data_IF_021441719065
#
_entry.id   IF_021441719065
#
_cell.length_a   1.000
_cell.length_b   1.000
_cell.length_c   1.000
_cell.angle_alpha   90.00
_cell.angle_beta   90.00
_cell.angle_gamma   90.00
#
_symmetry.space_group_name_H-M   'P 1'
#
loop_
_entity.id
_entity.type
_entity.pdbx_description
1 polymer ?
#
# COMPACT_ATOMS: atom_id res chain seq x y z
N UNK A 1 11.43 29.98 24.27
CA UNK A 1 10.64 29.07 24.59
C UNK A 1 11.05 27.76 23.81
N UNK A 2 10.88 26.69 24.48
CA UNK A 2 11.37 25.46 24.46
C UNK A 2 10.67 24.61 22.64
N UNK A 3 11.37 24.28 21.93
CA UNK A 3 11.17 23.55 21.05
C UNK A 3 11.18 21.82 20.94
N UNK A 4 9.89 21.12 20.71
CA UNK A 4 9.75 19.63 21.21
C UNK A 4 9.41 19.03 20.11
N UNK A 5 9.77 17.26 20.03
CA UNK A 5 9.85 16.91 18.25
C UNK A 5 9.04 15.56 18.86
N UNK A 6 7.97 15.21 17.67
CA UNK A 6 7.10 14.69 17.31
C UNK A 6 6.96 13.98 16.05
N UNK A 7 6.57 12.59 15.83
CA UNK A 7 6.10 12.44 14.74
C UNK A 7 4.71 11.81 14.66
N UNK A 8 4.25 11.54 13.14
CA UNK A 8 2.78 11.17 12.94
C UNK A 8 3.23 9.64 12.18
N UNK A 9 2.70 8.80 12.16
CA UNK A 9 2.55 7.49 11.49
C UNK A 9 1.03 7.94 11.25
N UNK A 10 0.64 7.20 9.60
CA UNK A 10 -0.53 7.53 8.98
C UNK A 10 -0.20 5.93 8.33
N UNK A 11 -1.71 5.35 8.50
CA UNK A 11 -1.77 4.29 7.20
C UNK A 11 -2.80 4.92 6.17
N UNK A 12 -2.57 4.28 5.11
CA UNK A 12 -2.98 5.14 3.72
C UNK A 12 -3.34 3.69 2.72
N UNK A 13 -4.09 3.77 1.45
CA UNK A 13 -3.93 2.85 0.24
C UNK A 13 -3.47 3.64 -0.31
N UNK A 14 -2.78 3.19 -1.51
CA UNK A 14 -1.78 4.33 -2.08
C UNK A 14 -1.89 2.53 -3.65
N UNK A 15 -1.69 3.37 -4.67
CA UNK A 15 -1.53 2.42 -5.88
C UNK A 15 -0.02 2.11 -5.99
N UNK A 16 0.44 1.18 -6.52
CA UNK A 16 1.85 0.47 -6.57
C UNK A 16 1.91 0.40 -8.17
N UNK A 17 2.95 0.21 -8.82
CA UNK A 17 3.48 0.44 -9.98
C UNK A 17 4.72 -0.58 -10.25
N UNK A 18 4.36 -1.39 -11.36
CA UNK A 18 5.76 -2.56 -11.46
C UNK A 18 5.67 -2.37 -12.77
N UNK A 19 6.79 -2.05 -13.40
CA UNK A 19 7.32 -1.94 -14.84
C UNK A 19 7.65 -3.18 -15.19
N UNK A 20 7.29 -4.19 -16.18
CA UNK A 20 7.50 -5.38 -16.81
C UNK A 20 7.17 -5.37 -18.33
N UNK A 21 8.06 -6.50 -18.76
CA UNK A 21 7.89 -6.80 -20.36
C UNK A 21 7.55 -7.46 -20.59
N UNK A 22 7.55 -8.32 -21.92
CA UNK A 22 6.73 -9.63 -22.27
C UNK A 22 7.41 -9.98 -23.56
N UNK A 23 7.94 -10.95 -23.72
CA UNK A 23 8.55 -12.07 -25.16
C UNK A 23 7.33 -12.67 -25.64
N UNK A 24 6.85 -11.61 -26.57
CA UNK A 24 5.89 -12.38 -27.99
C UNK A 24 6.24 -11.72 -29.35
N UNK A 25 6.23 -12.64 -30.21
CA UNK A 25 5.96 -12.39 -31.90
C UNK A 25 5.81 -11.01 -32.45
N UNK A 26 4.48 -10.22 -31.64
CA UNK A 26 3.49 -9.48 -31.75
C UNK A 26 3.18 -8.82 -30.45
N UNK A 27 2.85 -7.46 -30.56
CA UNK A 27 2.16 -6.80 -29.71
C UNK A 27 0.61 -7.05 -29.34
N UNK A 28 0.27 -7.78 -29.77
CA UNK A 28 -1.78 -8.66 -29.83
C UNK A 28 -1.16 -9.99 -29.08
N UNK A 29 -0.16 -10.48 -29.75
CA UNK A 29 0.11 -11.81 -28.60
C UNK A 29 0.59 -11.15 -27.39
N UNK A 30 1.49 -10.51 -26.96
CA UNK A 30 2.04 -9.83 -26.06
C UNK A 30 0.74 -9.53 -24.92
N UNK A 31 -0.04 -8.50 -25.35
CA UNK A 31 -1.50 -8.10 -24.57
C UNK A 31 -2.35 -9.73 -24.48
N UNK A 32 -2.42 -10.69 -25.65
CA UNK A 32 -2.96 -11.61 -25.50
C UNK A 32 -2.67 -12.62 -23.89
N UNK A 33 -1.15 -12.68 -24.06
CA UNK A 33 -0.49 -13.17 -22.56
C UNK A 33 -0.73 -12.60 -21.65
N UNK A 34 -1.00 -11.19 -21.52
CA UNK A 34 -1.17 -10.52 -20.50
C UNK A 34 -2.52 -10.44 -19.43
N UNK A 35 -3.56 -10.71 -20.58
CA UNK A 35 -5.12 -10.98 -20.82
C UNK A 35 -5.41 -12.43 -19.89
N UNK A 36 -4.58 -13.28 -20.60
CA UNK A 36 -4.77 -14.54 -19.78
C UNK A 36 -4.01 -14.67 -18.56
N UNK A 37 -3.24 -14.06 -18.15
CA UNK A 37 -3.10 -13.56 -16.57
C UNK A 37 -4.31 -13.11 -15.66
N UNK A 38 -5.07 -12.89 -16.04
CA UNK A 38 -6.89 -12.45 -15.37
C UNK A 38 -6.16 -11.40 -14.20
N UNK A 39 -5.67 -10.37 -14.61
CA UNK A 39 -5.31 -8.90 -13.52
C UNK A 39 -4.69 -10.02 -12.08
N UNK A 40 -3.77 -11.00 -12.40
CA UNK A 40 -3.51 -11.75 -11.76
C UNK A 40 -1.89 -10.34 -10.93
N UNK A 41 -1.26 -10.10 -9.96
CA UNK A 41 -0.07 -9.38 -9.84
C UNK A 41 0.80 -10.23 -10.04
N UNK A 42 1.68 -9.37 -11.03
CA UNK A 42 2.20 -9.41 -12.31
C UNK A 42 3.87 -10.43 -11.49
N UNK A 43 4.03 -9.95 -10.33
CA UNK A 43 5.43 -9.97 -9.14
C UNK A 43 4.89 -11.81 -8.78
N UNK A 44 3.54 -12.29 -8.82
CA UNK A 44 3.27 -13.67 -8.66
C UNK A 44 3.04 -14.37 -10.11
N UNK A 45 3.30 -14.08 -10.83
CA UNK A 45 3.16 -14.54 -12.13
C UNK A 45 4.69 -15.46 -12.58
N UNK A 46 4.70 -16.84 -12.92
CA UNK A 46 5.59 -18.03 -13.38
C UNK A 46 5.39 -18.12 -14.29
N UNK A 47 5.84 -16.72 -15.49
CA UNK A 47 5.30 -17.51 -17.13
C UNK A 47 7.20 -16.70 -17.27
N UNK A 48 7.59 -17.41 -18.18
CA UNK A 48 9.03 -17.48 -18.57
C UNK A 48 9.13 -16.11 -19.40
N UNK A 49 7.79 -16.05 -20.61
CA UNK A 49 7.88 -14.56 -21.28
C UNK A 49 8.10 -12.98 -20.66
N UNK A 50 7.57 -13.23 -19.08
CA UNK A 50 7.80 -12.70 -18.05
C UNK A 50 9.39 -11.91 -18.13
N UNK A 51 9.51 -10.37 -18.11
CA UNK A 51 10.35 -10.25 -17.26
C UNK A 51 9.96 -8.81 -16.75
N UNK A 52 10.64 -8.88 -15.18
CA UNK A 52 9.94 -8.25 -14.24
C UNK A 52 11.61 -7.09 -14.37
N UNK A 53 10.75 -5.31 -14.19
CA UNK A 53 12.13 -4.34 -14.23
C UNK A 53 11.95 -3.89 -12.55
N UNK A 54 11.11 -2.95 -12.15
CA UNK A 54 11.09 -1.84 -11.44
C UNK A 54 9.69 -1.96 -10.30
N UNK A 55 9.47 -1.57 -9.65
CA UNK A 55 8.09 -1.28 -8.81
C UNK A 55 8.39 -0.05 -8.06
N UNK A 56 7.60 0.89 -8.07
CA UNK A 56 7.37 2.15 -7.63
C UNK A 56 5.94 1.97 -6.80
N UNK A 57 5.78 2.46 -5.21
CA UNK A 57 4.78 3.30 -4.26
C UNK A 57 4.80 4.52 -5.11
N UNK A 58 3.45 4.51 -5.57
CA UNK A 58 2.51 5.71 -5.87
C UNK A 58 1.76 6.82 -4.40
N UNK A 59 2.66 7.63 -3.69
CA UNK A 59 2.36 7.91 -2.68
C UNK A 59 1.27 9.70 -3.10
N UNK A 60 1.47 9.86 -4.03
CA UNK A 60 0.45 11.14 -4.93
C UNK A 60 -0.94 10.25 -5.17
N UNK A 61 -1.35 9.33 -5.19
CA UNK A 61 -2.57 8.44 -4.99
C UNK A 61 -3.14 7.57 -3.42
N UNK A 62 -2.33 8.49 -2.57
CA UNK A 62 -2.34 7.93 -1.30
C UNK A 62 -3.64 8.42 -0.96
N UNK A 63 -4.91 7.62 -0.46
CA UNK A 63 -5.67 7.80 0.56
C UNK A 63 -6.21 7.72 2.29
N UNK A 64 -6.33 8.13 2.57
CA UNK A 64 -6.45 7.87 4.35
C UNK A 64 -7.26 6.69 4.11
N UNK A 65 -6.52 5.59 5.14
CA UNK A 65 -7.42 4.47 5.74
C UNK A 65 -8.10 4.74 6.86
N UNK A 66 -9.52 4.76 7.11
CA UNK A 66 -10.48 4.62 8.63
C UNK A 66 -9.96 3.96 9.17
N UNK A 67 -10.16 3.94 10.42
CA UNK A 67 -10.40 2.78 11.06
C UNK A 67 -11.24 1.64 11.66
N UNK A 68 -12.78 1.83 10.67
CA UNK A 68 -13.49 1.27 10.15
C UNK A 68 -13.15 0.13 9.42
N UNK A 69 -12.55 0.76 8.38
CA UNK A 69 -11.67 0.03 7.01
C UNK A 69 -10.69 -0.78 7.33
N UNK A 70 -9.85 -0.72 8.61
CA UNK A 70 -8.76 -1.33 8.93
C UNK A 70 -9.04 -2.30 10.50
N UNK A 71 -10.33 -2.60 10.42
CA UNK A 71 -10.75 -3.51 10.86
C UNK A 71 -10.90 -3.23 12.62
N UNK A 72 -10.89 -1.56 12.90
CA UNK A 72 -11.22 -1.28 14.00
C UNK A 72 -10.01 -1.07 14.77
N UNK A 73 -8.72 -1.09 14.12
CA UNK A 73 -7.61 -0.64 14.86
C UNK A 73 -7.26 0.86 14.27
N UNK A 74 -5.83 1.61 15.19
CA UNK A 74 -5.53 2.97 14.31
C UNK A 74 -4.91 3.11 13.21
N UNK A 75 -5.48 3.82 12.92
CA UNK A 75 -4.65 4.00 11.09
C UNK A 75 -3.88 5.56 11.16
N UNK A 76 -3.92 6.46 12.07
CA UNK A 76 -3.00 7.54 12.67
C UNK A 76 -2.99 7.84 14.40
N UNK A 77 -1.42 7.45 14.51
CA UNK A 77 -0.83 7.42 15.79
C UNK A 77 -0.07 8.62 15.23
N UNK A 78 0.52 9.08 17.11
CA UNK A 78 1.73 10.33 17.20
C UNK A 78 2.43 10.39 18.15
N UNK A 79 3.54 10.32 18.08
CA UNK A 79 4.13 9.58 19.11
C UNK A 79 4.90 11.13 19.50
N UNK A 80 6.09 10.53 20.79
CA UNK A 80 7.58 11.04 21.11
C UNK A 80 8.48 11.10 20.34
N UNK A 81 9.46 11.70 20.14
CA UNK A 81 10.79 10.96 19.74
C UNK A 81 11.32 10.27 20.02
N UNK A 82 11.25 9.40 21.36
CA UNK A 82 11.18 8.29 22.16
C UNK A 82 10.57 7.43 21.53
N UNK A 83 9.51 7.37 20.59
CA UNK A 83 8.35 6.44 19.99
C UNK A 83 7.46 5.93 20.66
N UNK A 84 7.51 6.53 22.11
CA UNK A 84 6.42 6.25 22.69
C UNK A 84 4.52 7.09 22.33
N UNK A 85 4.23 6.31 22.31
CA UNK A 85 2.39 6.78 21.36
C UNK A 85 2.14 7.50 22.61
N UNK A 86 1.43 8.25 21.99
CA UNK A 86 0.74 10.07 22.92
C UNK A 86 -0.49 9.72 22.37
N UNK A 87 -1.13 9.29 21.45
CA UNK A 87 -2.75 9.45 20.92
C UNK A 87 -2.51 8.44 19.59
N UNK A 88 -4.15 7.63 19.40
CA UNK A 88 -4.37 7.04 18.28
C UNK A 88 -6.00 8.18 17.73
N UNK A 89 -6.19 7.44 16.65
CA UNK A 89 -7.72 7.61 16.54
C UNK A 89 -8.47 6.29 16.26
N UNK A 90 -8.09 5.31 16.89
CA UNK A 90 -9.07 4.08 17.37
C UNK A 90 -10.29 4.58 18.12
N UNK A 91 -11.22 3.49 17.70
CA UNK A 91 -12.85 4.08 18.37
C UNK A 91 -12.77 3.58 19.51
N UNK A 92 -12.83 4.05 20.46
CA UNK A 92 -12.55 3.39 21.78
C UNK A 92 -13.60 2.49 22.02
N UNK A 93 -13.24 1.40 22.65
CA UNK A 93 -14.12 0.12 22.78
C UNK A 93 -15.09 0.35 23.62
N UNK A 94 -16.46 0.52 23.09
CA UNK A 94 -17.91 0.31 23.67
C UNK A 94 -17.52 -0.56 25.03
N UNK A 95 -17.38 -0.19 26.13
CA UNK A 95 -17.56 -1.26 27.35
C UNK A 95 -19.24 -1.05 27.58
N UNK A 96 -19.37 -2.51 26.57
CA UNK A 96 -20.90 -2.99 27.02
C UNK A 96 -21.16 -3.24 28.49
N UNK A 97 -21.83 -2.18 28.87
CA UNK A 97 -22.45 -2.39 30.55
C UNK A 97 -23.57 -3.50 30.13
#
# INVERSE_FOLDING_TARGET
>A
MGKYKFYQDRKVTSWERDYFSVEADSYEEAVSIIRSWGCADVSNISDKRLFYDKWFALPETSEPLLPEENGGCPTMEIFNQSGVSIMTNAPEATQSN
#
